data_IF_680913275669
#
_entry.id   IF_680913275669
#
_cell.length_a   1.000
_cell.length_b   1.000
_cell.length_c   1.000
_cell.angle_alpha   90.00
_cell.angle_beta   90.00
_cell.angle_gamma   90.00
#
_symmetry.space_group_name_H-M   'P 1'
#
loop_
_entity.id
_entity.type
_entity.pdbx_description
1 polymer ?
#
# COMPACT_ATOMS: atom_id res chain seq x y z
N UNK A 1 -0.06 15.81 34.90
CA UNK A 1 1.30 15.90 34.57
C UNK A 1 1.49 15.18 33.40
N UNK A 2 1.05 16.12 32.19
CA UNK A 2 1.02 15.05 30.48
C UNK A 2 2.67 15.16 30.06
N UNK A 3 2.86 14.33 30.57
CA UNK A 3 4.83 14.09 29.71
C UNK A 3 4.65 14.14 28.04
N UNK A 4 5.95 15.41 27.73
CA UNK A 4 6.59 15.00 26.23
C UNK A 4 6.31 13.61 26.12
N UNK A 5 5.22 12.98 25.48
CA UNK A 5 5.76 11.37 24.49
C UNK A 5 6.17 12.32 22.99
N UNK A 6 6.13 13.46 22.85
CA UNK A 6 5.88 13.92 21.06
C UNK A 6 6.92 13.65 20.48
N UNK A 7 8.55 13.55 21.03
CA UNK A 7 9.25 13.19 19.77
C UNK A 7 10.29 12.31 19.84
N UNK A 8 10.53 11.22 21.36
CA UNK A 8 10.95 10.09 21.09
C UNK A 8 10.10 9.20 20.43
N UNK A 9 9.25 8.77 20.17
CA UNK A 9 8.21 7.87 19.13
C UNK A 9 8.33 7.84 17.78
N UNK A 10 9.17 8.48 17.61
CA UNK A 10 9.65 8.46 15.38
C UNK A 10 10.37 7.94 15.59
N UNK A 11 11.49 7.47 16.06
CA UNK A 11 12.61 6.45 15.72
C UNK A 11 12.29 5.13 15.73
N UNK A 12 11.69 4.22 15.58
CA UNK A 12 11.62 3.35 15.60
C UNK A 12 10.89 2.32 14.27
N UNK A 13 10.22 3.17 13.53
CA UNK A 13 9.77 3.59 11.71
C UNK A 13 11.17 3.86 11.56
N UNK A 14 12.05 2.57 10.79
CA UNK A 14 12.66 2.98 9.92
C UNK A 14 13.04 2.82 8.40
N UNK A 15 12.76 2.62 7.76
CA UNK A 15 13.02 2.00 6.67
C UNK A 15 14.04 2.25 5.45
N UNK A 16 14.90 3.50 5.43
CA UNK A 16 16.00 3.53 5.32
C UNK A 16 17.22 2.43 5.43
N UNK A 17 16.85 1.63 6.32
CA UNK A 17 17.85 0.36 6.41
C UNK A 17 17.55 -0.44 5.24
N UNK A 18 16.17 -0.35 4.71
CA UNK A 18 16.56 -1.48 3.34
C UNK A 18 17.27 -1.17 2.44
N UNK A 19 17.87 -2.27 1.65
CA UNK A 19 19.35 -1.84 0.72
C UNK A 19 18.20 -1.47 -0.34
N UNK A 20 17.55 -1.69 -1.19
CA UNK A 20 17.05 -0.91 -2.01
C UNK A 20 16.80 -0.18 -2.22
N UNK A 21 17.72 0.41 -3.37
CA UNK A 21 17.08 2.41 -4.08
C UNK A 21 16.70 2.52 -4.61
N UNK A 22 15.61 3.77 -4.80
CA UNK A 22 15.28 4.33 -6.76
C UNK A 22 16.26 4.77 -7.09
N UNK A 23 16.51 3.78 -8.38
CA UNK A 23 17.61 4.52 -9.23
C UNK A 23 17.43 6.38 -9.53
N UNK A 24 18.14 6.86 -9.28
CA UNK A 24 18.20 8.19 -9.44
C UNK A 24 17.84 8.85 -11.24
N UNK A 25 17.06 10.26 -10.58
CA UNK A 25 16.33 10.42 -11.77
C UNK A 25 14.61 11.25 -11.15
N UNK A 26 14.80 12.14 -12.32
CA UNK A 26 13.20 12.43 -12.08
C UNK A 26 12.02 11.36 -11.78
N UNK A 27 10.91 11.76 -11.21
CA UNK A 27 10.33 11.50 -10.61
C UNK A 27 9.02 11.28 -12.22
N UNK A 28 9.03 9.60 -12.44
CA UNK A 28 8.27 9.47 -13.98
C UNK A 28 6.85 9.64 -13.54
N UNK A 29 6.09 9.72 -15.05
CA UNK A 29 4.58 9.04 -15.08
C UNK A 29 4.38 8.12 -15.83
N UNK A 30 3.19 7.05 -15.02
CA UNK A 30 3.41 5.58 -15.66
C UNK A 30 2.49 5.21 -16.72
N UNK A 31 0.87 6.25 -16.17
CA UNK A 31 0.21 6.11 -17.29
C UNK A 31 -0.72 7.25 -17.19
N UNK A 32 -1.53 7.78 -18.34
CA UNK A 32 -2.88 8.51 -18.36
C UNK A 32 -3.66 7.73 -18.68
N UNK A 33 -4.58 7.95 -18.31
CA UNK A 33 -6.11 7.07 -18.23
C UNK A 33 -7.45 7.79 -18.05
N UNK A 34 -8.33 7.94 -18.64
CA UNK A 34 -10.02 7.79 -19.03
C UNK A 34 -10.26 7.45 -17.54
N UNK A 35 -11.15 8.20 -17.23
CA UNK A 35 -12.12 7.60 -16.53
C UNK A 35 -13.40 6.68 -17.53
N UNK A 36 -13.93 6.02 -16.36
CA UNK A 36 -14.96 4.93 -17.02
C UNK A 36 -16.51 5.54 -17.40
N UNK A 37 -16.30 6.31 -16.18
CA UNK A 37 -18.12 7.42 -16.20
C UNK A 37 -18.01 8.65 -16.34
N UNK A 38 -18.81 9.12 -16.68
CA UNK A 38 -18.82 10.65 -16.53
C UNK A 38 -19.04 10.74 -14.94
N UNK A 39 -18.40 12.22 -14.66
CA UNK A 39 -18.80 12.89 -13.64
C UNK A 39 -20.39 13.14 -13.35
N UNK A 40 -21.04 13.62 -12.23
CA UNK A 40 -21.37 14.83 -12.09
C UNK A 40 -21.93 15.97 -13.40
N UNK A 41 -20.65 16.09 -13.53
CA UNK A 41 -20.68 17.81 -14.34
C UNK A 41 -20.46 17.54 -16.26
N UNK A 42 -21.11 15.88 -16.38
CA UNK A 42 -21.06 15.60 -17.39
C UNK A 42 -19.68 15.06 -18.32
N UNK A 43 -18.58 15.49 -17.68
CA UNK A 43 -17.36 15.50 -18.29
C UNK A 43 -16.38 13.54 -17.83
N UNK A 44 -15.75 13.37 -18.59
CA UNK A 44 -14.95 12.15 -18.37
C UNK A 44 -13.69 12.78 -17.98
N UNK A 45 -13.68 12.41 -16.25
CA UNK A 45 -11.99 12.87 -15.40
C UNK A 45 -10.97 12.04 -16.36
N UNK A 46 -9.89 12.58 -16.39
CA UNK A 46 -8.81 11.68 -17.07
C UNK A 46 -7.78 12.01 -15.61
N UNK A 47 -7.15 10.53 -15.54
CA UNK A 47 -6.06 10.73 -14.55
C UNK A 47 -4.61 10.62 -14.71
N UNK A 48 -3.57 10.94 -13.85
CA UNK A 48 -2.23 10.86 -13.98
C UNK A 48 -1.69 10.07 -13.35
N UNK A 49 -1.33 8.73 -13.37
CA UNK A 49 -0.31 7.93 -12.67
C UNK A 49 0.61 7.98 -12.39
N UNK A 50 1.55 8.93 -11.46
CA UNK A 50 2.61 8.80 -11.33
C UNK A 50 3.60 8.71 -9.74
N UNK A 51 4.74 8.75 -9.51
CA UNK A 51 5.62 8.18 -8.40
C UNK A 51 4.83 10.22 -7.31
N UNK A 52 5.19 9.75 -6.23
CA UNK A 52 4.71 10.65 -5.29
C UNK A 52 5.82 11.80 -5.91
N UNK A 53 5.53 12.78 -5.50
CA UNK A 53 6.89 13.91 -5.69
C UNK A 53 6.70 14.38 -4.25
N UNK A 54 8.01 14.80 -4.00
CA UNK A 54 8.22 15.32 -2.73
C UNK A 54 7.27 16.24 -1.92
N UNK A 55 6.79 17.63 -2.62
CA UNK A 55 5.83 18.08 -2.38
C UNK A 55 4.84 17.81 -1.74
N UNK A 56 4.07 16.81 -2.07
CA UNK A 56 2.61 16.42 -2.00
C UNK A 56 3.12 14.95 -1.10
N UNK A 57 4.16 14.56 -0.35
CA UNK A 57 4.15 13.49 0.84
C UNK A 57 3.18 13.97 1.73
N UNK A 58 2.82 15.16 2.40
CA UNK A 58 2.07 15.09 3.72
C UNK A 58 0.73 15.37 2.85
N UNK A 59 0.54 16.20 1.52
CA UNK A 59 -0.60 15.85 1.17
C UNK A 59 -0.94 14.49 0.95
N UNK A 60 -0.54 13.59 0.68
CA UNK A 60 -0.29 12.15 0.46
C UNK A 60 -1.09 11.55 2.08
N UNK A 61 -0.07 11.52 2.87
CA UNK A 61 -0.26 10.88 4.16
C UNK A 61 -1.70 11.51 4.97
N UNK A 62 -2.24 12.58 4.77
CA UNK A 62 -3.56 13.36 5.23
C UNK A 62 -4.47 12.35 4.20
N UNK A 63 -4.37 12.29 2.93
CA UNK A 63 -5.05 11.68 2.18
C UNK A 63 -5.51 9.84 2.74
N UNK A 64 -4.20 9.27 2.43
CA UNK A 64 -4.19 7.82 3.35
C UNK A 64 -4.88 7.94 4.81
N UNK A 65 -5.04 8.83 5.49
CA UNK A 65 -5.34 9.12 6.83
C UNK A 65 -6.96 9.58 7.02
N UNK A 66 -7.30 10.18 5.72
CA UNK A 66 -8.53 10.83 5.87
C UNK A 66 -9.49 9.56 5.05
N UNK A 67 -8.37 8.63 3.96
CA UNK A 67 -10.04 7.29 3.34
C UNK A 67 -9.67 6.52 3.53
N UNK A 68 -8.00 6.18 3.53
CA UNK A 68 -7.49 4.20 3.83
C UNK A 68 -8.35 4.04 5.07
N UNK A 69 -7.65 4.97 6.10
CA UNK A 69 -8.35 4.37 8.09
C UNK A 69 -9.51 4.58 8.15
N UNK A 70 -10.09 5.26 7.38
CA UNK A 70 -11.52 5.36 7.64
C UNK A 70 -12.64 4.16 7.23
N UNK A 71 -12.13 3.45 6.22
CA UNK A 71 -13.10 2.49 5.65
C UNK A 71 -11.96 1.27 5.10
N UNK A 72 -10.51 1.10 5.71
CA UNK A 72 -9.91 -0.21 5.36
C UNK A 72 -10.21 -1.41 6.27
N UNK A 73 -10.16 -2.28 6.28
CA UNK A 73 -11.19 -3.36 6.83
C UNK A 73 -10.68 -3.38 8.49
N UNK A 74 -9.01 -4.04 8.20
CA UNK A 74 -8.17 -4.04 9.58
C UNK A 74 -8.44 -3.16 10.39
N UNK A 75 -8.15 -1.66 10.03
CA UNK A 75 -7.96 -0.58 10.61
C UNK A 75 -9.08 -0.38 11.36
N UNK A 76 -10.24 -0.27 10.40
CA UNK A 76 -11.51 -0.27 11.03
C UNK A 76 -11.33 -1.15 12.25
N UNK A 77 -11.75 -2.53 11.88
CA UNK A 77 -12.12 -3.37 13.16
C UNK A 77 -10.81 -2.65 14.24
N UNK A 78 -10.23 -2.23 14.41
CA UNK A 78 -9.35 -2.04 15.56
C UNK A 78 -9.52 -0.46 15.99
N UNK A 79 -10.05 0.20 15.22
CA UNK A 79 -10.94 1.61 15.53
C UNK A 79 -9.17 2.35 15.46
N UNK A 80 -8.55 2.65 14.49
CA UNK A 80 -7.29 2.79 14.32
C UNK A 80 -7.85 4.84 14.72
N UNK A 81 -8.68 5.38 14.12
CA UNK A 81 -8.78 6.53 14.10
C UNK A 81 -8.81 6.66 15.38
N UNK A 82 -9.55 5.79 16.57
CA UNK A 82 -9.70 6.92 17.79
C UNK A 82 -8.66 6.75 18.62
N UNK A 83 -7.43 6.49 18.23
CA UNK A 83 -6.46 6.20 19.35
C UNK A 83 -4.97 7.20 18.23
N UNK A 84 -4.66 8.32 19.00
CA UNK A 84 -3.69 9.05 18.57
C UNK A 84 -2.51 8.82 18.28
N UNK A 85 -2.10 7.65 19.45
CA UNK A 85 -0.56 6.86 18.89
C UNK A 85 -0.85 6.44 18.18
N UNK A 86 -1.50 5.06 17.92
CA UNK A 86 -1.58 4.18 16.51
C UNK A 86 -1.63 5.44 15.60
N UNK A 87 -2.70 5.96 15.50
CA UNK A 87 -2.35 7.11 14.12
C UNK A 87 -1.28 8.04 13.71
N UNK A 88 -0.44 8.28 14.72
CA UNK A 88 0.70 8.25 14.63
C UNK A 88 1.50 7.28 13.94
N UNK A 89 2.14 6.10 14.36
CA UNK A 89 2.22 5.15 14.01
C UNK A 89 2.08 4.36 12.38
N UNK A 90 1.30 4.46 12.00
CA UNK A 90 0.72 4.21 10.61
C UNK A 90 0.89 5.54 9.68
N UNK A 91 0.86 7.04 9.96
CA UNK A 91 1.51 7.80 9.36
C UNK A 91 3.29 7.89 9.73
N UNK A 92 3.72 7.78 9.80
CA UNK A 92 5.55 7.49 10.13
C UNK A 92 5.73 6.48 9.44
N UNK A 93 4.54 5.18 9.57
CA UNK A 93 4.71 3.92 8.19
C UNK A 93 5.13 4.48 6.92
N UNK A 94 3.77 5.43 6.51
CA UNK A 94 3.67 5.54 5.06
C UNK A 94 5.28 6.97 4.81
N UNK A 95 5.40 7.83 5.83
CA UNK A 95 6.04 8.99 5.60
C UNK A 95 7.43 7.57 5.26
N UNK A 96 7.45 7.26 5.87
CA UNK A 96 9.03 6.42 5.94
C UNK A 96 9.41 5.58 4.59
N UNK A 97 8.05 5.17 4.26
CA UNK A 97 7.82 4.43 3.16
C UNK A 97 7.91 5.01 1.92
N UNK A 98 7.68 6.27 1.58
CA UNK A 98 7.61 7.25 0.84
C UNK A 98 8.99 7.38 0.51
N UNK A 99 9.59 7.25 1.48
CA UNK A 99 10.74 7.66 1.11
C UNK A 99 12.14 6.84 0.19
N UNK A 100 11.45 5.37 0.05
CA UNK A 100 12.08 4.73 -0.81
C UNK A 100 11.73 5.27 -2.73
N UNK A 101 10.65 6.31 -2.81
CA UNK A 101 10.40 7.42 -3.85
C UNK A 101 9.82 6.22 -5.07
N UNK A 102 9.25 5.03 -4.55
CA UNK A 102 8.42 4.05 -5.72
C UNK A 102 6.81 4.17 -5.54
N UNK A 103 6.43 4.77 -4.23
CA UNK A 103 5.34 4.93 -3.84
C UNK A 103 4.51 5.93 -5.41
N UNK A 104 3.10 5.45 -5.80
CA UNK A 104 1.93 6.08 -6.39
C UNK A 104 1.50 6.89 -6.02
N UNK A 105 1.04 8.02 -6.81
CA UNK A 105 -0.49 8.69 -6.71
C UNK A 105 -1.18 8.77 -7.60
N UNK A 106 -2.53 9.02 -7.80
CA UNK A 106 -3.50 9.50 -8.59
C UNK A 106 -3.93 10.79 -8.54
N UNK A 107 -3.37 11.56 -9.39
CA UNK A 107 -3.61 12.86 -9.90
C UNK A 107 -4.99 13.25 -10.51
N UNK A 108 -6.35 14.00 -11.06
CA UNK A 108 -6.91 14.00 -11.86
C UNK A 108 -6.44 15.45 -12.68
N UNK A 109 -6.34 15.13 -13.64
CA UNK A 109 -5.52 16.03 -14.51
C UNK A 109 -6.74 17.04 -14.64
N UNK A 110 -6.08 18.76 -14.41
CA UNK A 110 -6.74 19.60 -14.42
C UNK A 110 -6.14 20.71 -15.55
N UNK A 111 -7.27 20.96 -16.48
CA UNK A 111 -7.30 21.87 -17.43
C UNK A 111 -7.01 23.40 -17.41
N UNK A 112 -7.36 23.68 -15.91
CA UNK A 112 -6.97 25.17 -15.69
C UNK A 112 -6.01 24.91 -14.88
N UNK A 113 -5.06 26.11 -15.14
CA UNK A 113 -3.67 25.95 -14.54
C UNK A 113 -3.61 26.68 -13.12
N UNK A 114 -4.59 27.47 -12.67
CA UNK A 114 -4.63 28.20 -11.33
C UNK A 114 -5.52 26.69 -10.58
N UNK A 115 -5.57 25.87 -11.13
CA UNK A 115 -6.29 25.09 -9.49
C UNK A 115 -5.13 23.93 -9.21
N UNK A 116 -4.82 23.85 -7.99
CA UNK A 116 -4.29 22.63 -7.21
C UNK A 116 -4.85 21.40 -8.22
N UNK A 117 -3.80 20.08 -8.29
CA UNK A 117 -4.55 19.32 -8.60
C UNK A 117 -4.28 18.08 -6.97
N UNK A 118 -5.59 17.83 -7.86
CA UNK A 118 -6.30 16.77 -7.23
C UNK A 118 -5.59 15.40 -6.58
N UNK A 119 -5.37 14.87 -5.62
CA UNK A 119 -5.02 13.42 -5.35
C UNK A 119 -6.36 12.93 -5.42
N UNK A 120 -6.55 11.40 -5.92
CA UNK A 120 -7.77 10.64 -6.55
C UNK A 120 -7.39 9.43 -6.02
N UNK A 121 -6.50 8.93 -5.54
CA UNK A 121 -6.11 7.51 -5.21
C UNK A 121 -4.21 7.16 -5.01
N UNK A 122 -3.91 6.56 -4.27
CA UNK A 122 -2.65 6.41 -3.68
C UNK A 122 -2.26 5.26 -3.69
N UNK A 123 -1.48 4.08 -3.76
CA UNK A 123 -0.71 3.23 -3.74
C UNK A 123 0.74 3.75 -2.94
N UNK A 124 0.82 2.94 -1.82
CA UNK A 124 1.97 3.16 -0.59
C UNK A 124 2.99 2.12 -0.66
N UNK A 125 4.09 1.84 -1.48
CA UNK A 125 4.89 0.78 -2.36
C UNK A 125 6.12 1.05 -1.54
N UNK A 126 6.76 -0.17 -1.30
CA UNK A 126 8.26 -0.50 -0.85
C UNK A 126 8.69 -1.73 -1.74
N UNK A 127 10.05 -1.56 -1.78
CA UNK A 127 10.81 -2.86 -2.42
C UNK A 127 11.38 -3.35 -1.61
N UNK A 128 11.01 -4.77 -1.07
CA UNK A 128 11.96 -5.40 -0.40
C UNK A 128 12.91 -6.70 -0.98
N UNK A 129 13.96 -6.92 -0.51
CA UNK A 129 15.12 -7.68 -0.71
C UNK A 129 14.87 -9.23 -0.45
N UNK A 130 15.88 -10.02 -0.62
CA UNK A 130 15.52 -11.29 0.31
C UNK A 130 16.42 -10.74 0.98
N UNK A 131 17.90 -9.94 1.42
CA UNK A 131 18.61 -9.96 2.17
C UNK A 131 18.04 -9.39 3.37
N UNK A 132 16.71 -8.16 3.04
CA UNK A 132 15.77 -7.62 3.72
C UNK A 132 14.37 -7.96 4.78
N UNK A 133 14.27 -9.29 4.05
CA UNK A 133 13.18 -9.64 4.94
C UNK A 133 12.87 -9.56 6.61
N UNK A 134 14.06 -9.92 7.13
CA UNK A 134 14.16 -9.99 8.49
C UNK A 134 14.50 -8.97 9.04
N UNK A 135 15.16 -7.99 8.14
CA UNK A 135 15.32 -6.70 8.82
C UNK A 135 13.95 -5.45 8.39
N UNK A 136 12.76 -5.90 7.67
CA UNK A 136 11.47 -5.39 7.48
C UNK A 136 10.79 -5.15 8.40
N UNK A 137 10.87 -6.38 9.33
CA UNK A 137 10.19 -6.72 10.57
C UNK A 137 10.76 -6.00 11.24
N UNK A 138 11.70 -5.78 11.83
CA UNK A 138 12.56 -4.94 12.50
C UNK A 138 12.69 -3.76 12.26
N UNK A 139 12.31 -3.41 10.77
CA UNK A 139 12.59 -1.78 10.86
C UNK A 139 11.18 -1.30 11.10
N UNK A 140 10.05 -2.27 11.30
CA UNK A 140 8.63 -1.55 11.72
C UNK A 140 8.77 -1.92 13.22
N UNK A 141 8.88 -1.56 14.23
CA UNK A 141 8.52 -1.58 15.19
C UNK A 141 7.39 -0.54 15.78
N UNK A 142 6.11 -1.07 16.11
CA UNK A 142 4.77 -0.82 16.54
C UNK A 142 4.87 -0.70 18.13
N UNK A 143 4.42 0.09 18.55
CA UNK A 143 4.09 0.41 20.48
C UNK A 143 2.58 -0.15 20.74
N UNK A 144 2.05 0.41 20.14
CA UNK A 144 0.58 0.21 20.63
C UNK A 144 -0.10 -0.76 20.02
N UNK A 145 -0.95 -1.63 21.02
CA UNK A 145 -1.64 -3.25 20.88
C UNK A 145 -2.23 -3.26 19.43
N UNK A 146 -2.85 -2.02 19.22
CA UNK A 146 -3.45 -1.61 17.71
C UNK A 146 -2.76 -2.21 16.91
N UNK A 147 -1.85 -1.25 16.66
CA UNK A 147 -0.57 -1.32 15.29
C UNK A 147 -0.01 -2.77 15.64
N UNK A 148 0.37 -3.58 16.84
CA UNK A 148 1.02 -4.44 17.01
C UNK A 148 -0.25 -6.04 16.27
N UNK A 149 -1.39 -5.63 16.32
CA UNK A 149 -2.36 -6.65 16.00
C UNK A 149 -2.57 -6.59 14.33
N UNK A 150 -2.60 -4.95 13.59
CA UNK A 150 -2.57 -5.14 12.65
C UNK A 150 -0.94 -5.51 12.04
N UNK A 151 -0.35 -5.02 12.25
CA UNK A 151 1.15 -5.06 11.45
C UNK A 151 1.54 -6.49 11.80
N UNK A 152 1.83 -6.79 13.09
CA UNK A 152 2.31 -8.54 13.25
C UNK A 152 1.01 -9.13 12.51
N UNK A 153 -0.40 -9.38 12.44
CA UNK A 153 -0.78 -10.14 11.08
C UNK A 153 -0.32 -10.28 10.39
N UNK A 154 -0.04 -9.36 9.42
CA UNK A 154 0.15 -9.10 7.87
C UNK A 154 1.57 -9.67 8.18
N UNK A 155 2.46 -9.25 8.95
CA UNK A 155 3.89 -10.22 8.81
C UNK A 155 3.67 -11.22 8.44
N UNK A 156 3.28 -12.10 10.18
CA UNK A 156 2.81 -13.51 10.15
C UNK A 156 1.81 -13.90 8.70
N UNK A 157 1.17 -13.19 8.05
CA UNK A 157 0.63 -13.79 6.83
C UNK A 157 1.63 -13.76 5.82
N UNK A 158 2.44 -12.59 5.33
CA UNK A 158 3.15 -12.45 4.46
C UNK A 158 4.32 -13.46 4.55
N UNK A 159 5.03 -13.66 6.15
CA UNK A 159 6.16 -14.86 6.46
C UNK A 159 5.46 -16.49 5.84
N UNK A 160 4.18 -16.42 5.23
CA UNK A 160 3.99 -17.77 4.90
C UNK A 160 4.39 -17.91 3.29
N UNK A 161 4.52 -16.28 2.74
CA UNK A 161 5.06 -17.22 1.46
C UNK A 161 6.34 -16.76 1.34
N UNK A 162 7.13 -17.54 0.63
CA UNK A 162 8.77 -17.56 0.20
C UNK A 162 8.82 -17.23 -1.03
N UNK A 163 8.74 -15.76 -1.17
CA UNK A 163 8.78 -15.43 -3.05
C UNK A 163 10.35 -15.67 -3.92
N UNK A 164 11.16 -15.83 -2.77
CA UNK A 164 12.33 -16.69 -3.78
C UNK A 164 12.20 -17.85 -4.43
N UNK A 165 11.37 -18.68 -3.30
CA UNK A 165 11.11 -19.88 -3.60
C UNK A 165 9.84 -19.91 -4.54
N UNK A 166 8.82 -19.35 -4.26
CA UNK A 166 7.85 -19.30 -5.34
C UNK A 166 7.77 -18.78 -6.84
N UNK A 167 8.95 -17.69 -6.84
CA UNK A 167 8.39 -16.84 -8.08
C UNK A 167 10.07 -17.03 -8.73
N UNK A 168 11.31 -17.36 -7.92
CA UNK A 168 12.45 -17.53 -8.24
C UNK A 168 12.92 -16.10 -8.07
N UNK A 169 12.75 -15.25 -7.13
CA UNK A 169 12.98 -13.75 -7.30
C UNK A 169 14.03 -13.46 -5.93
N UNK A 170 15.13 -12.38 -6.00
CA UNK A 170 15.79 -11.85 -5.65
C UNK A 170 14.85 -10.26 -4.53
N UNK A 171 13.96 -9.87 -5.19
CA UNK A 171 13.22 -8.56 -4.86
C UNK A 171 11.72 -8.65 -4.79
N UNK A 172 11.19 -8.52 -4.42
CA UNK A 172 9.91 -7.82 -4.84
C UNK A 172 9.04 -6.23 -4.43
N UNK A 173 8.57 -5.99 -4.84
CA UNK A 173 7.02 -4.58 -4.64
C UNK A 173 6.13 -5.17 -3.62
N UNK A 174 6.45 -4.65 -2.92
CA UNK A 174 5.13 -4.96 -1.56
C UNK A 174 4.16 -3.32 -1.47
N UNK A 175 3.59 -3.36 -0.37
CA UNK A 175 2.69 -2.33 -0.25
C UNK A 175 1.89 -2.01 0.99
N UNK A 176 1.73 -1.11 2.02
CA UNK A 176 1.36 -0.81 2.78
C UNK A 176 0.19 0.62 2.61
N UNK A 177 -1.05 -0.30 1.67
CA UNK A 177 -1.78 0.43 1.36
C UNK A 177 -2.57 0.95 0.16
N UNK A 178 -3.74 1.03 -0.38
CA UNK A 178 -3.95 1.38 -1.53
C UNK A 178 -5.60 2.07 -1.24
N UNK A 179 -5.48 3.12 -1.71
CA UNK A 179 -6.91 4.18 -1.65
C UNK A 179 -7.52 4.63 -2.87
N UNK A 180 -8.61 5.00 -2.94
CA UNK A 180 -9.10 5.73 -4.21
C UNK A 180 -10.23 6.42 -3.41
N UNK A 181 -9.85 7.66 -3.10
CA UNK A 181 -11.28 8.83 -2.51
C UNK A 181 -12.66 8.47 -3.55
N UNK A 182 -13.68 8.18 -2.64
CA UNK A 182 -14.87 7.74 -2.64
C UNK A 182 -15.61 7.96 -4.19
N UNK A 183 -15.65 9.64 -4.16
CA UNK A 183 -15.96 10.43 -5.55
C UNK A 183 -15.79 9.71 -6.77
N UNK A 184 -14.10 9.06 -7.19
CA UNK A 184 -13.80 8.51 -8.17
C UNK A 184 -13.87 6.94 -8.08
N UNK A 185 -14.55 6.51 -7.49
CA UNK A 185 -14.42 4.90 -7.13
C UNK A 185 -15.39 4.38 -8.56
N UNK A 186 -15.32 3.72 -9.13
CA UNK A 186 -15.95 3.17 -10.41
C UNK A 186 -14.98 3.08 -11.68
N UNK A 187 -14.18 4.99 -11.45
CA UNK A 187 -13.30 5.17 -12.49
C UNK A 187 -11.81 4.46 -13.04
N UNK A 188 -11.80 3.29 -12.79
CA UNK A 188 -10.54 2.47 -12.74
C UNK A 188 -9.59 2.84 -12.45
N UNK A 189 -9.62 4.05 -11.05
CA UNK A 189 -8.13 4.58 -10.94
C UNK A 189 -7.60 3.03 -9.74
N UNK A 190 -8.27 2.51 -9.46
CA UNK A 190 -7.11 1.09 -8.29
C UNK A 190 -6.75 0.38 -9.58
N UNK A 191 -7.24 0.17 -10.94
CA UNK A 191 -6.93 -0.50 -11.87
C UNK A 191 -5.34 -0.33 -11.91
N UNK A 192 -5.70 0.64 -12.44
CA UNK A 192 -4.26 1.85 -12.74
C UNK A 192 -3.80 1.83 -12.36
N UNK A 193 -3.31 1.86 -10.83
CA UNK A 193 -2.85 2.08 -9.98
C UNK A 193 -2.12 0.62 -9.70
N UNK A 194 -2.56 -0.26 -9.79
CA UNK A 194 -1.81 -2.02 -9.71
C UNK A 194 -1.41 -1.94 -11.36
N UNK A 195 -2.12 -1.81 -12.37
CA UNK A 195 -1.02 -1.89 -13.39
C UNK A 195 0.02 -1.34 -13.59
N UNK A 196 0.14 -0.36 -13.09
CA UNK A 196 1.87 0.86 -13.03
C UNK A 196 2.53 0.27 -12.38
N UNK A 197 2.31 -1.05 -11.32
CA UNK A 197 2.95 -1.84 -10.26
C UNK A 197 4.13 -3.00 -11.52
N UNK A 198 3.38 -2.60 -12.69
CA UNK A 198 4.29 -3.82 -13.65
C UNK A 198 5.25 -3.05 -14.32
N UNK A 199 4.58 -1.62 -14.48
CA UNK A 199 5.61 -0.29 -15.27
C UNK A 199 6.79 -0.40 -14.57
N UNK A 200 6.77 -0.04 -13.06
CA UNK A 200 7.77 -0.09 -12.25
C UNK A 200 8.29 -0.86 -12.05
N UNK A 201 7.87 -2.16 -11.98
CA UNK A 201 8.31 -3.66 -12.38
C UNK A 201 10.05 -3.75 -13.18
N UNK A 202 8.99 -3.62 -14.94
CA UNK A 202 9.90 -3.13 -15.82
C UNK A 202 10.89 -2.19 -16.13
N UNK A 203 10.43 -1.39 -15.22
CA UNK A 203 11.82 0.18 -15.34
C UNK A 203 12.62 -0.61 -14.61
N UNK A 204 12.23 -0.69 -13.40
CA UNK A 204 13.04 -0.73 -12.41
C UNK A 204 13.81 -2.01 -11.74
N UNK A 205 13.50 -3.09 -12.64
CA UNK A 205 14.15 -4.78 -12.31
C UNK A 205 13.49 -4.89 -11.80
N UNK A 206 12.31 -5.04 -11.08
CA UNK A 206 11.55 -5.84 -9.61
C UNK A 206 10.70 -6.81 -10.73
N UNK A 207 10.86 -8.18 -10.35
CA UNK A 207 10.68 -9.30 -11.06
C UNK A 207 8.91 -9.42 -10.82
N UNK A 208 8.89 -9.25 -9.22
CA UNK A 208 7.50 -9.71 -8.93
C UNK A 208 7.09 -8.56 -8.07
N UNK A 209 5.46 -9.28 -7.29
CA UNK A 209 4.90 -8.07 -6.53
C UNK A 209 3.98 -8.44 -5.74
N UNK A 210 4.16 -8.53 -4.63
CA UNK A 210 2.91 -9.19 -2.86
C UNK A 210 2.82 -8.16 -2.69
N UNK A 211 1.09 -9.04 -2.00
CA UNK A 211 0.43 -8.09 -1.32
C UNK A 211 -0.62 -8.32 -0.05
N UNK A 212 -1.09 -7.72 0.87
CA UNK A 212 -2.17 -8.32 1.53
C UNK A 212 -3.48 -8.04 1.65
N UNK A 213 -4.35 -8.00 0.61
CA UNK A 213 -5.84 -8.10 0.68
C UNK A 213 -6.65 -8.27 1.63
N UNK A 214 -6.90 -7.27 2.17
CA UNK A 214 -8.27 -7.33 3.44
C UNK A 214 -9.36 -7.23 3.15
N UNK A 215 -9.49 -6.29 2.28
CA UNK A 215 -11.10 -6.61 1.51
C UNK A 215 -11.32 -7.01 0.18
N UNK A 216 -12.71 -6.99 0.19
CA UNK A 216 -13.43 -7.90 -0.47
C UNK A 216 -13.27 -6.84 -2.15
N UNK A 217 -13.78 -5.86 -2.56
CA UNK A 217 -13.05 -5.21 -3.18
C UNK A 217 -11.22 -5.12 -3.76
N UNK A 218 -10.63 -4.56 -2.87
CA UNK A 218 -9.33 -4.80 -3.33
C UNK A 218 -9.10 -6.35 -4.05
N UNK A 219 -9.63 -7.42 -3.06
CA UNK A 219 -9.22 -8.64 -3.81
C UNK A 219 -9.71 -9.03 -5.16
N UNK A 220 -10.76 -8.05 -5.22
CA UNK A 220 -11.50 -8.24 -6.98
C UNK A 220 -10.82 -8.02 -7.87
N UNK A 221 -10.24 -6.72 -7.55
CA UNK A 221 -9.26 -5.13 -8.21
C UNK A 221 -8.20 -6.09 -9.08
N UNK A 222 -7.47 -6.82 -7.53
CA UNK A 222 -6.12 -7.20 -7.52
C UNK A 222 -6.37 -8.47 -8.59
N UNK A 223 -7.56 -9.37 -8.27
CA UNK A 223 -7.88 -10.82 -9.76
C UNK A 223 -7.12 -10.48 -10.58
N UNK A 224 -8.99 -9.20 -10.90
CA UNK A 224 -8.54 -9.20 -12.46
C UNK A 224 -7.46 -8.44 -13.23
N UNK A 225 -6.51 -7.46 -11.98
CA UNK A 225 -5.45 -7.32 -13.02
C UNK A 225 -3.59 -8.40 -12.90
N UNK A 226 -4.42 -9.60 -12.69
CA UNK A 226 -3.58 -10.71 -12.75
C UNK A 226 -3.27 -11.15 -11.33
N UNK A 227 -3.39 -10.56 -10.45
CA UNK A 227 -2.71 -11.21 -9.26
C UNK A 227 -3.25 -12.46 -8.80
N UNK A 228 -2.73 -13.41 -8.16
CA UNK A 228 -2.88 -14.86 -8.00
C UNK A 228 -2.95 -14.83 -6.21
N UNK A 229 -3.75 -15.76 -5.70
CA UNK A 229 -3.88 -15.99 -4.16
C UNK A 229 -2.47 -17.00 -3.77
N UNK A 230 -2.04 -16.78 -2.96
CA UNK A 230 -0.92 -17.30 -2.69
C UNK A 230 -0.91 -17.92 -1.14
N UNK A 231 -1.87 -16.89 -0.29
CA UNK A 231 -2.11 -17.29 1.16
C UNK A 231 -3.60 -16.78 1.11
N UNK A 232 -4.70 -17.95 1.82
CA UNK A 232 -5.84 -17.30 1.96
C UNK A 232 -6.06 -17.72 3.50
N UNK A 233 -7.04 -16.63 4.42
CA UNK A 233 -7.16 -17.09 6.02
C UNK A 233 -8.48 -16.49 6.25
N UNK A 234 -9.37 -17.55 6.62
CA UNK A 234 -10.61 -16.84 7.43
C UNK A 234 -10.72 -15.98 8.26
N UNK A 235 -10.75 -14.85 8.48
CA UNK A 235 -10.84 -13.68 9.59
C UNK A 235 -11.05 -14.54 10.72
N UNK A 236 -11.95 -15.21 11.17
CA UNK A 236 -12.65 -15.91 12.23
C UNK A 236 -11.23 -17.25 12.57
N UNK A 237 -10.24 -17.23 11.60
CA UNK A 237 -9.10 -18.15 11.93
C UNK A 237 -8.22 -17.09 12.49
N UNK A 238 -8.13 -15.87 12.26
CA UNK A 238 -6.88 -14.53 12.65
C UNK A 238 -7.31 -14.51 14.26
N UNK A 239 -6.17 -15.23 14.83
CA UNK A 239 -6.26 -14.82 16.42
C UNK A 239 -5.51 -13.69 17.04
N UNK A 240 -5.59 -12.66 17.86
CA UNK A 240 -4.43 -11.76 18.69
C UNK A 240 -3.77 -12.88 19.47
N UNK A 241 -2.92 -12.46 20.37
CA UNK A 241 -1.72 -13.08 21.19
C UNK A 241 -2.45 -13.66 22.35
N UNK A 242 -3.94 -13.17 22.68
CA UNK A 242 -4.62 -13.42 23.89
C UNK A 242 -5.70 -14.46 23.37
N UNK A 243 -5.70 -14.97 21.97
CA UNK A 243 -6.13 -16.22 21.27
C UNK A 243 -7.23 -15.97 20.87
N UNK A 244 -7.78 -14.41 21.33
CA UNK A 244 -9.27 -13.89 20.87
C UNK A 244 -9.37 -13.61 18.70
N UNK A 245 -10.27 -13.12 18.52
CA UNK A 245 -10.43 -13.11 16.80
C UNK A 245 -9.82 -11.64 16.73
N UNK A 246 -8.63 -11.76 16.31
CA UNK A 246 -7.80 -10.16 15.94
C UNK A 246 -8.96 -8.91 15.42
N UNK A 247 -9.25 -9.45 14.51
CA UNK A 247 -10.51 -8.47 13.60
C UNK A 247 -11.78 -8.93 13.95
N UNK A 248 -12.49 -8.14 14.85
CA UNK A 248 -13.97 -8.54 14.95
C UNK A 248 -14.89 -7.28 13.70
N UNK A 249 -16.03 -8.07 13.57
CA UNK A 249 -17.28 -7.11 13.04
C UNK A 249 -16.70 -6.74 11.53
N UNK A 250 -15.56 -7.74 10.81
CA UNK A 250 -15.25 -7.47 9.63
C UNK A 250 -16.31 -8.24 8.65
N UNK A 251 -16.51 -7.53 7.33
CA UNK A 251 -17.43 -8.63 6.25
C UNK A 251 -17.09 -8.85 5.18
N UNK A 252 -15.57 -8.73 4.89
CA UNK A 252 -14.73 -9.96 4.49
C UNK A 252 -14.22 -11.14 4.90
N UNK A 253 -14.99 -12.29 4.02
CA UNK A 253 -14.91 -13.64 4.68
C UNK A 253 -13.21 -13.85 5.14
N UNK A 254 -12.44 -13.38 4.18
CA UNK A 254 -11.29 -13.68 4.20
C UNK A 254 -10.14 -12.87 3.89
N UNK A 255 -8.42 -12.56 4.64
CA UNK A 255 -7.81 -11.93 3.94
C UNK A 255 -6.89 -12.69 3.16
N UNK A 256 -6.26 -12.30 2.20
CA UNK A 256 -5.27 -12.89 1.22
C UNK A 256 -4.37 -12.12 0.98
N UNK A 257 -3.26 -12.98 0.59
CA UNK A 257 -1.79 -12.55 0.12
C UNK A 257 -1.50 -12.85 -1.02
N UNK A 258 -1.53 -11.88 -1.82
CA UNK A 258 -1.82 -12.37 -3.47
C UNK A 258 -0.60 -11.57 -4.01
N UNK A 259 -0.50 -12.37 -5.13
CA UNK A 259 1.39 -12.11 -5.17
C UNK A 259 0.89 -12.06 -7.16
N UNK A 260 2.02 -11.67 -8.37
CA UNK A 260 2.09 -11.48 -9.25
C UNK A 260 3.59 -11.01 -9.91
N UNK A 261 3.84 -12.21 -10.77
CA UNK A 261 5.07 -11.68 -11.84
C UNK A 261 4.81 -10.43 -12.44
N UNK A 262 5.74 -9.45 -12.34
CA UNK A 262 6.18 -8.37 -13.26
C UNK A 262 6.83 -8.35 -14.60
N UNK A 263 8.01 -9.22 -14.44
CA UNK A 263 8.81 -9.40 -15.63
C UNK A 263 8.62 -10.66 -16.23
N UNK A 264 8.28 -10.47 -17.55
CA UNK A 264 8.28 -11.52 -18.58
C UNK A 264 9.44 -12.21 -18.12
N UNK A 265 9.66 -13.53 -17.92
CA UNK A 265 10.51 -14.67 -18.23
C UNK A 265 11.16 -14.65 -19.43
N UNK A 266 12.04 -14.00 -19.99
CA UNK A 266 12.84 -14.43 -21.03
C UNK A 266 13.34 -16.02 -20.86
N UNK A 267 12.07 -16.94 -21.14
CA UNK A 267 13.00 -18.37 -21.15
C UNK A 267 13.53 -18.42 -22.95
N UNK A 268 15.15 -17.90 -22.41
CA UNK A 268 16.18 -18.20 -23.39
C UNK A 268 16.13 -19.82 -24.22
N UNK A 269 15.48 -20.09 -25.16
CA UNK A 269 15.16 -21.40 -25.53
C UNK A 269 16.20 -21.85 -26.17
#
# INVERSE_FOLDING_TARGET
>A
MEGDYSEKYVDYINLSRLSWKRPEGPKRVWRVVDGRKKMPSGEVPRFIIQEVPESMEEELVDFMTKYFTAEETITVSQKLLSDPIAMKEIRTLWKETLRQGVSLVAIRENFESDKKSEIVGVNVLFVCTNEDEDKLTSAIEVRTRKMKTVMGTQFRLAAEVDMAKMYGVDRYLGAFGLSVNPSYRGQGVADALLQARTDIGQAYQIPATETIFTGTASQIVAARNGFEVLVERKYTEILDDEGNVAFPGVEPKFMKVMGKKLLKVNVRV
#
